data_IF_539133504752
#
_entry.id   IF_539133504752
#
_cell.length_a   1.000
_cell.length_b   1.000
_cell.length_c   1.000
_cell.angle_alpha   90.00
_cell.angle_beta   90.00
_cell.angle_gamma   90.00
#
_symmetry.space_group_name_H-M   'P 1'
#
loop_
_entity.id
_entity.type
_entity.pdbx_description
1 polymer ?
#
# COMPACT_ATOMS: atom_id res chain seq x y z
N UNK A 1 -8.60 2.63 -6.13
CA UNK A 1 -9.82 3.42 -5.98
C UNK A 1 -9.17 4.81 -5.27
N UNK A 2 -10.08 5.57 -5.87
CA UNK A 2 -10.35 6.83 -5.65
C UNK A 2 -10.51 7.27 -3.71
N UNK A 3 -9.85 7.93 -3.02
CA UNK A 3 -10.23 7.90 -1.77
C UNK A 3 -10.86 8.91 -0.99
N UNK A 4 -11.96 9.65 -2.03
CA UNK A 4 -13.16 9.79 -2.23
C UNK A 4 -14.39 8.77 -2.00
N UNK A 5 -14.13 7.71 -2.84
CA UNK A 5 -14.70 6.83 -2.88
C UNK A 5 -14.85 5.17 -1.86
N UNK A 6 -13.54 6.00 -1.03
CA UNK A 6 -13.48 4.82 -0.24
C UNK A 6 -14.10 5.65 1.15
N UNK A 7 -13.70 7.12 1.39
CA UNK A 7 -14.39 7.58 2.42
C UNK A 7 -16.09 7.27 2.52
N UNK A 8 -16.49 7.26 1.72
CA UNK A 8 -18.30 7.32 1.26
C UNK A 8 -18.55 6.09 1.65
N UNK A 9 -17.96 4.58 0.84
CA UNK A 9 -18.19 3.23 1.50
C UNK A 9 -17.73 2.77 2.65
N UNK A 10 -16.90 3.36 3.06
CA UNK A 10 -16.84 2.87 4.89
C UNK A 10 -15.78 1.55 4.74
N UNK A 11 -14.65 1.03 3.90
CA UNK A 11 -14.59 -0.22 4.29
C UNK A 11 -13.62 -0.48 5.65
N UNK A 12 -13.31 -1.68 6.69
CA UNK A 12 -13.12 -1.02 7.15
C UNK A 12 -12.09 -0.65 7.27
N UNK A 13 -10.29 -1.24 6.56
CA UNK A 13 -9.53 -0.76 6.65
C UNK A 13 -8.93 -0.58 5.45
N UNK A 14 -8.27 0.54 4.57
CA UNK A 14 -7.86 0.65 3.33
C UNK A 14 -6.31 1.20 3.54
N UNK A 15 -5.46 0.79 2.52
CA UNK A 15 -4.27 1.73 1.99
C UNK A 15 -4.67 1.99 0.87
N UNK A 16 -4.34 3.56 0.53
CA UNK A 16 -4.24 4.30 -0.47
C UNK A 16 -3.21 4.70 -0.84
N UNK A 17 -3.29 4.29 -2.24
CA UNK A 17 -2.01 4.77 -3.49
C UNK A 17 -2.09 5.44 -4.51
N UNK A 18 -0.93 6.77 -4.66
CA UNK A 18 -1.30 7.52 -5.73
C UNK A 18 -0.80 6.96 -7.09
N UNK A 19 -1.52 5.48 -7.45
CA UNK A 19 -1.44 4.88 -8.91
C UNK A 19 -2.68 5.49 -9.66
N UNK A 20 -2.59 5.01 -11.36
CA UNK A 20 -3.80 4.99 -12.29
C UNK A 20 -4.46 4.17 -11.47
N UNK A 21 -5.88 4.37 -12.14
CA UNK A 21 -6.84 3.79 -11.49
C UNK A 21 -6.85 2.01 -12.07
N UNK A 22 -7.21 1.25 -11.44
CA UNK A 22 -7.12 0.01 -12.03
C UNK A 22 -5.70 -0.66 -11.61
N UNK A 23 -4.54 -0.28 -10.67
CA UNK A 23 -3.81 -0.50 -10.34
C UNK A 23 -3.01 -0.40 -9.22
N UNK A 24 -3.99 -1.07 -8.02
CA UNK A 24 -3.82 -0.87 -7.01
C UNK A 24 -2.56 -1.46 -6.31
N UNK A 25 -2.06 -2.54 -7.21
CA UNK A 25 -0.86 -3.65 -6.73
C UNK A 25 0.67 -2.85 -7.35
N UNK A 26 0.52 -1.81 -8.29
CA UNK A 26 1.66 -0.99 -8.82
C UNK A 26 1.39 -1.90 -10.59
N UNK A 27 2.69 -1.83 -10.83
CA UNK A 27 3.05 -2.21 -12.24
C UNK A 27 2.95 -3.26 -12.53
N UNK A 28 2.25 -4.17 -13.53
CA UNK A 28 2.55 -5.13 -14.10
C UNK A 28 3.78 -6.02 -14.12
N UNK A 29 4.07 -6.68 -13.96
CA UNK A 29 5.61 -7.57 -13.76
C UNK A 29 6.23 -7.02 -12.80
N UNK A 30 6.40 -6.30 -11.45
CA UNK A 30 6.29 -5.85 -11.19
C UNK A 30 6.76 -6.50 -9.33
N UNK A 31 6.87 -7.59 -9.46
CA UNK A 31 7.07 -8.23 -8.41
C UNK A 31 7.03 -7.86 -6.63
N UNK A 32 7.79 -6.83 -6.96
CA UNK A 32 9.05 -6.28 -5.58
C UNK A 32 7.88 -5.16 -5.15
N UNK A 33 7.24 -4.59 -5.98
CA UNK A 33 6.50 -3.06 -5.57
C UNK A 33 5.26 -4.07 -5.50
N UNK A 34 4.81 -5.22 -5.79
CA UNK A 34 3.51 -5.91 -5.35
C UNK A 34 3.26 -6.16 -3.90
N UNK A 35 4.76 -6.80 -3.51
CA UNK A 35 4.68 -7.23 -2.42
C UNK A 35 4.67 -6.05 -1.22
N UNK A 36 5.38 -5.28 -1.75
CA UNK A 36 5.68 -3.73 -0.85
C UNK A 36 4.49 -3.28 -0.73
N UNK A 37 3.54 -3.33 -1.60
CA UNK A 37 1.98 -2.72 -1.23
C UNK A 37 0.92 -3.56 -0.61
N UNK A 38 1.53 -5.17 -0.67
CA UNK A 38 0.71 -6.33 0.05
C UNK A 38 1.00 -5.80 1.62
N UNK A 39 2.71 -5.92 1.95
CA UNK A 39 3.10 -5.70 3.20
C UNK A 39 2.33 -4.67 3.82
N UNK A 40 2.40 -3.37 2.98
CA UNK A 40 1.97 -2.38 3.76
C UNK A 40 0.62 -2.03 4.15
N UNK A 41 -0.39 -3.18 3.15
CA UNK A 41 -1.69 -3.40 3.31
C UNK A 41 -2.05 -4.26 4.93
N UNK A 42 -1.29 -5.28 5.04
CA UNK A 42 -1.25 -6.53 6.13
C UNK A 42 -1.02 -5.81 7.57
N UNK A 43 0.09 -4.90 7.19
CA UNK A 43 0.87 -4.15 8.44
C UNK A 43 -0.61 -3.20 8.83
N UNK A 44 -0.95 -2.37 8.05
CA UNK A 44 -2.06 -1.42 8.51
C UNK A 44 -3.74 -2.59 9.17
N UNK A 45 -3.50 -4.06 8.13
CA UNK A 45 -4.33 -4.77 8.50
C UNK A 45 -4.46 -5.39 10.44
N UNK A 46 -3.48 -5.13 10.52
CA UNK A 46 -3.06 -5.92 12.12
C UNK A 46 -2.88 -5.01 12.95
N UNK A 47 -2.21 -3.29 12.70
CA UNK A 47 -2.09 -2.00 13.25
C UNK A 47 -3.07 -1.49 13.32
N UNK A 48 -4.57 -0.90 12.36
CA UNK A 48 -5.38 -0.45 12.74
C UNK A 48 -6.52 -0.40 13.38
N UNK A 49 -6.59 0.51 14.68
CA UNK A 49 -7.50 0.29 15.93
C UNK A 49 -8.85 0.34 15.41
N UNK A 50 -8.56 1.60 14.59
CA UNK A 50 -10.29 2.29 14.23
C UNK A 50 -10.89 1.40 12.84
N UNK A 51 -12.13 0.95 12.82
CA UNK A 51 -12.80 0.54 11.39
C UNK A 51 -12.95 2.26 10.68
N UNK A 52 -12.98 1.83 9.63
CA UNK A 52 -12.84 2.53 8.46
C UNK A 52 -11.63 3.51 8.50
N UNK A 53 -10.35 3.28 9.08
CA UNK A 53 -9.02 3.54 8.72
C UNK A 53 -8.58 3.39 7.59
N UNK A 54 -8.38 4.68 7.14
CA UNK A 54 -7.13 4.94 5.60
C UNK A 54 -6.00 5.43 5.59
N UNK A 55 -5.26 4.99 5.51
CA UNK A 55 -3.33 5.11 5.42
C UNK A 55 -2.95 5.16 3.67
N UNK A 56 -3.10 6.55 3.94
CA UNK A 56 -1.96 6.91 2.63
C UNK A 56 -0.81 6.31 2.29
N UNK A 57 -0.37 5.43 1.64
CA UNK A 57 1.18 5.22 1.45
C UNK A 57 1.63 6.22 0.18
N UNK A 58 3.04 6.35 1.31
CA UNK A 58 4.12 7.45 0.11
C UNK A 58 4.58 7.58 -1.07
N UNK A 59 3.91 6.20 -1.54
CA UNK A 59 4.54 6.02 -2.61
C UNK A 59 4.31 6.58 -4.04
N UNK A 60 5.05 6.62 -5.09
CA UNK A 60 4.12 7.73 -6.55
C UNK A 60 4.52 6.50 -7.61
N UNK A 61 3.40 6.64 -8.37
CA UNK A 61 3.92 5.56 -9.70
C UNK A 61 4.87 5.90 -10.36
N UNK A 62 6.21 4.53 -10.61
CA UNK A 62 7.05 4.51 -11.17
C UNK A 62 8.19 5.50 -10.63
N UNK A 63 8.12 5.60 -9.41
CA UNK A 63 9.19 6.51 -8.62
C UNK A 63 10.38 6.42 -7.58
N UNK A 64 10.05 4.50 -7.42
CA UNK A 64 10.74 4.38 -6.11
C UNK A 64 11.79 2.72 -6.91
N UNK A 65 12.13 2.43 -5.92
CA UNK A 65 13.51 1.23 -6.49
C UNK A 65 12.61 0.16 -5.00
N UNK A 66 11.79 -0.56 -5.24
CA UNK A 66 11.17 -1.24 -4.69
C UNK A 66 11.46 -2.81 -4.73
N UNK A 67 13.04 -2.97 -5.08
CA UNK A 67 13.39 -4.11 -4.73
C UNK A 67 14.60 -3.41 -3.42
N UNK A 68 14.59 -2.55 -3.56
CA UNK A 68 15.51 -1.35 -2.08
C UNK A 68 15.10 -2.00 -1.35
N UNK A 69 13.66 -1.13 -1.24
CA UNK A 69 12.80 -0.98 0.12
C UNK A 69 12.54 -2.48 0.40
N UNK A 70 12.67 -3.40 -0.31
CA UNK A 70 12.55 -5.11 0.18
C UNK A 70 13.90 -5.21 0.38
N UNK A 71 15.18 -5.16 0.52
CA UNK A 71 16.47 -5.33 1.25
C UNK A 71 17.01 -4.52 2.55
N UNK A 72 16.03 -3.35 2.39
CA UNK A 72 16.28 -2.88 3.69
C UNK A 72 15.39 -3.37 4.75
N UNK A 73 13.99 -3.77 4.22
CA UNK A 73 13.02 -4.11 5.20
C UNK A 73 13.31 -5.66 5.71
N UNK A 74 14.15 -6.50 5.08
CA UNK A 74 15.14 -7.38 5.60
C UNK A 74 16.05 -7.61 6.30
N UNK A 75 16.96 -5.95 6.30
CA UNK A 75 18.18 -5.85 6.71
C UNK A 75 17.77 -5.14 8.28
N UNK A 76 16.11 -5.06 8.25
CA UNK A 76 15.49 -4.58 9.93
C UNK A 76 15.28 -5.48 10.63
N UNK A 77 15.58 -5.73 11.93
CA UNK A 77 15.25 -6.96 12.36
C UNK A 77 14.04 -6.64 13.47
N UNK A 78 13.13 -7.57 13.32
CA UNK A 78 12.15 -7.52 14.31
C UNK A 78 11.91 -6.89 15.54
#
# INVERSE_FOLDING_TARGET
MFKEMAEHLQPPRVVHVRFPFGRPLGEPNCADQQRVIIEDALHVLETAEKPGTIIPLAYRWKREDYAEIRRQRASQPS
#
